data_IF_979409284857
#
_entry.id   IF_979409284857
#
_cell.length_a   1.000
_cell.length_b   1.000
_cell.length_c   1.000
_cell.angle_alpha   90.00
_cell.angle_beta   90.00
_cell.angle_gamma   90.00
#
_symmetry.space_group_name_H-M   'P 1'
#
loop_
_entity.id
_entity.type
_entity.pdbx_description
1 polymer ?
#
# COMPACT_ATOMS: atom_id res chain seq x y z
N UNK A 1 0.61 8.23 -9.77
CA UNK A 1 0.20 6.82 -10.27
C UNK A 1 0.30 6.47 -11.58
N UNK A 2 0.11 7.48 -12.14
CA UNK A 2 0.33 7.07 -13.90
C UNK A 2 1.71 6.46 -14.38
N UNK A 3 2.83 6.95 -13.54
CA UNK A 3 4.11 7.20 -13.74
C UNK A 3 4.66 5.29 -13.06
N UNK A 4 3.73 4.71 -12.26
CA UNK A 4 3.91 3.36 -11.54
C UNK A 4 2.86 2.87 -12.05
N UNK A 5 1.95 2.90 -12.87
CA UNK A 5 0.81 2.20 -13.77
C UNK A 5 -0.19 1.37 -12.77
N UNK A 6 -0.42 2.06 -11.46
CA UNK A 6 -1.18 1.72 -10.22
C UNK A 6 -2.28 2.52 -10.15
N UNK A 7 -3.74 2.10 -10.30
CA UNK A 7 -4.88 2.79 -10.48
C UNK A 7 -5.02 3.00 -9.05
N UNK A 8 -5.62 4.40 -9.17
CA UNK A 8 -6.06 4.79 -7.78
C UNK A 8 -7.08 3.87 -6.91
N UNK A 9 -7.86 3.24 -7.57
CA UNK A 9 -8.92 2.17 -7.15
C UNK A 9 -8.08 1.11 -6.38
N UNK A 10 -7.20 0.61 -6.75
CA UNK A 10 -6.28 -0.35 -6.14
C UNK A 10 -6.02 0.08 -4.39
N UNK A 11 -5.27 2.01 -4.79
CA UNK A 11 -4.77 1.94 -3.41
C UNK A 11 -5.79 2.30 -2.52
N UNK A 12 -6.82 2.81 -2.98
CA UNK A 12 -7.91 2.97 -2.27
C UNK A 12 -8.31 1.72 -1.41
N UNK A 13 -8.29 0.68 -2.48
CA UNK A 13 -8.65 -0.34 -2.10
C UNK A 13 -7.81 -0.90 -0.76
N UNK A 14 -6.69 -1.25 -1.00
CA UNK A 14 -5.59 -1.44 -0.36
C UNK A 14 -5.22 -0.26 1.22
N UNK A 15 -6.16 1.01 1.01
CA UNK A 15 -5.69 1.67 2.36
C UNK A 15 -7.60 1.12 3.35
N UNK A 16 -8.58 0.95 2.33
CA UNK A 16 -9.77 0.36 2.78
C UNK A 16 -9.59 -1.17 3.60
N UNK A 17 -8.93 -2.23 2.85
CA UNK A 17 -9.11 -3.29 3.17
C UNK A 17 -7.49 -3.58 3.02
N UNK A 18 -6.72 -3.72 4.04
CA UNK A 18 -5.53 -3.95 3.85
C UNK A 18 -5.47 -5.92 4.17
N UNK A 19 -4.38 -6.14 3.82
CA UNK A 19 -3.76 -7.60 3.73
C UNK A 19 -3.28 -7.62 5.46
N UNK A 20 -2.59 -6.48 5.51
CA UNK A 20 -1.95 -5.91 6.99
C UNK A 20 -1.28 -4.57 7.18
N UNK A 21 -1.60 -4.18 7.77
CA UNK A 21 -1.33 -2.56 9.00
C UNK A 21 0.19 -2.33 9.97
N UNK A 22 1.12 -1.87 9.42
CA UNK A 22 2.36 -1.93 10.05
C UNK A 22 2.19 -0.26 10.75
N UNK A 23 2.21 0.53 11.97
CA UNK A 23 2.16 1.49 12.58
C UNK A 23 3.75 1.53 13.64
N UNK A 24 4.22 2.68 13.37
CA UNK A 24 5.22 3.19 14.13
C UNK A 24 4.75 4.56 15.05
N UNK A 25 5.57 4.37 16.24
CA UNK A 25 5.32 5.67 17.62
C UNK A 25 5.56 7.04 16.79
N UNK A 26 6.00 7.32 15.40
CA UNK A 26 6.05 8.27 14.45
C UNK A 26 4.46 8.88 14.13
N UNK A 27 3.71 8.04 13.85
CA UNK A 27 2.34 8.32 12.87
C UNK A 27 2.48 7.79 11.71
N UNK A 28 3.64 7.40 11.35
CA UNK A 28 4.03 6.60 9.99
C UNK A 28 3.13 5.46 10.20
N UNK A 29 2.26 4.92 9.03
CA UNK A 29 1.70 3.67 8.60
C UNK A 29 1.82 3.26 7.28
N UNK A 30 2.05 1.71 6.80
CA UNK A 30 2.81 0.85 6.25
C UNK A 30 1.39 -0.26 6.08
N UNK A 31 0.69 0.28 5.08
CA UNK A 31 -0.41 -0.49 4.45
C UNK A 31 -0.23 -0.96 3.75
N UNK A 32 -0.43 -3.02 3.20
CA UNK A 32 -0.02 -4.11 2.52
C UNK A 32 -1.27 -4.90 2.20
N UNK A 33 -0.90 -4.76 0.94
CA UNK A 33 -2.14 -5.30 -0.20
C UNK A 33 -1.71 -6.19 -0.67
N UNK A 34 -2.23 -8.10 -0.67
CA UNK A 34 -2.04 -8.79 -1.82
C UNK A 34 -2.99 -8.23 -3.03
N UNK A 35 -2.90 -8.12 -4.23
CA UNK A 35 -4.01 -8.55 -5.09
C UNK A 35 -2.83 -9.40 -6.12
N UNK A 36 -4.09 -9.85 -6.97
CA UNK A 36 -3.73 -10.79 -8.40
C UNK A 36 -4.00 -9.55 -9.79
N UNK A 37 -2.51 -9.61 -10.00
CA UNK A 37 -2.99 -8.56 -11.45
C UNK A 37 -2.27 -9.69 -12.55
N UNK A 38 -3.25 -10.03 -13.47
CA UNK A 38 -2.87 -10.43 -14.54
C UNK A 38 -2.34 -11.67 -14.46
N UNK A 39 -3.20 -12.41 -13.45
CA UNK A 39 -2.83 -13.70 -12.82
C UNK A 39 -1.33 -13.99 -11.88
N UNK A 40 -1.24 -12.81 -11.40
CA UNK A 40 0.40 -13.46 -10.83
C UNK A 40 -0.26 -12.30 -9.39
N UNK A 41 0.10 -13.13 -8.57
CA UNK A 41 0.02 -12.32 -7.28
C UNK A 41 0.93 -11.17 -7.28
N UNK A 42 0.60 -10.28 -6.29
CA UNK A 42 1.33 -8.81 -6.17
C UNK A 42 1.08 -8.37 -4.66
N UNK A 43 2.22 -7.38 -4.47
CA UNK A 43 1.95 -6.88 -3.17
C UNK A 43 1.81 -5.59 -3.50
N UNK A 44 1.26 -4.58 -3.02
CA UNK A 44 1.06 -3.13 -3.06
C UNK A 44 0.98 -2.47 -1.50
N UNK A 45 2.85 -2.06 -1.51
CA UNK A 45 3.33 -1.41 -0.23
C UNK A 45 3.01 0.54 -0.43
N UNK A 46 1.93 0.75 0.64
CA UNK A 46 1.57 2.18 0.84
C UNK A 46 1.89 2.50 2.27
N UNK A 47 3.09 3.30 1.99
CA UNK A 47 3.58 4.40 3.09
C UNK A 47 3.08 5.55 3.22
N UNK A 48 2.32 5.85 4.48
CA UNK A 48 2.22 7.13 4.69
C UNK A 48 2.21 7.91 6.10
N UNK A 49 1.84 9.15 6.38
CA UNK A 49 2.03 9.60 7.91
C UNK A 49 0.37 10.24 8.02
N UNK A 50 -0.48 10.18 9.25
CA UNK A 50 -1.37 11.07 9.87
C UNK A 50 -1.21 11.97 9.91
N UNK A 51 -1.81 13.21 9.67
CA UNK A 51 -1.55 14.76 9.63
C UNK A 51 -3.01 15.18 10.21
N UNK A 52 -3.32 14.93 11.50
CA UNK A 52 -4.82 15.21 11.66
C UNK A 52 -5.64 14.29 11.32
N UNK A 53 -6.46 14.84 10.55
CA UNK A 53 -7.70 13.70 9.73
C UNK A 53 -7.20 13.75 8.74
N UNK A 54 -6.43 13.74 7.89
CA UNK A 54 -5.66 13.45 6.66
C UNK A 54 -4.75 12.52 6.65
N UNK A 55 -4.36 11.83 6.03
CA UNK A 55 -3.60 10.66 5.69
C UNK A 55 -3.13 10.74 4.63
N UNK A 56 -1.59 11.50 4.71
CA UNK A 56 -0.57 11.60 3.98
C UNK A 56 0.01 10.72 3.02
N UNK A 57 -0.08 10.05 1.71
CA UNK A 57 0.77 9.29 0.80
C UNK A 57 2.06 9.90 0.36
N UNK A 58 2.90 8.97 1.25
CA UNK A 58 4.23 9.41 0.72
C UNK A 58 5.12 8.55 -0.08
N UNK A 59 5.01 7.26 -0.28
CA UNK A 59 5.15 6.19 -1.40
C UNK A 59 4.27 5.40 -1.77
N UNK A 60 4.07 4.70 -2.83
CA UNK A 60 3.26 3.78 -3.14
C UNK A 60 4.42 2.53 -3.62
N UNK A 61 3.91 1.23 -3.65
CA UNK A 61 5.62 0.36 -4.28
C UNK A 61 4.75 -0.41 -4.87
N UNK A 62 4.24 -1.17 -5.67
CA UNK A 62 4.48 -2.28 -6.31
C UNK A 62 5.37 -3.32 -6.20
N UNK A 63 5.28 -4.38 -5.92
CA UNK A 63 5.90 -5.64 -6.10
C UNK A 63 5.63 -7.14 -6.32
N UNK A 64 6.22 -7.97 -7.22
CA UNK A 64 5.97 -9.21 -6.89
C UNK A 64 7.04 -10.08 -5.75
N UNK A 65 7.88 -9.78 -4.72
CA UNK A 65 8.53 -9.97 -3.58
C UNK A 65 7.47 -10.20 -2.43
N UNK A 66 6.42 -11.27 -2.42
CA UNK A 66 5.73 -11.23 -1.43
C UNK A 66 6.11 -11.86 -0.16
N UNK A 67 6.90 -12.73 -0.15
CA UNK A 67 6.85 -13.50 0.85
C UNK A 67 8.30 -12.61 1.64
N UNK A 68 9.39 -11.63 0.71
CA UNK A 68 9.92 -11.07 1.30
C UNK A 68 9.81 -9.79 2.23
N UNK A 69 8.02 -9.43 1.85
CA UNK A 69 7.43 -8.20 2.35
C UNK A 69 6.20 -7.85 3.32
N UNK A 70 5.64 -9.28 3.15
CA UNK A 70 4.68 -9.39 3.87
C UNK A 70 5.27 -9.59 5.70
#
# INVERSE_FOLDING_TARGET
MKERNIAEKDVIEALMLPTKVLSNEKQRMLFKKIYKKEGKERLLLIAGEQKGNIFEIITVIETSKIKKYL
#
